data_IF_854841796434
#
_entry.id   IF_854841796434
#
_cell.length_a   1.000
_cell.length_b   1.000
_cell.length_c   1.000
_cell.angle_alpha   90.00
_cell.angle_beta   90.00
_cell.angle_gamma   90.00
#
_symmetry.space_group_name_H-M   'P 1'
#
loop_
_entity.id
_entity.type
_entity.pdbx_description
1 polymer ?
#
# COMPACT_ATOMS: atom_id res chain seq x y z
N UNK A 1 -7.83 -24.74 -47.39
CA UNK A 1 -6.93 -24.98 -45.54
C UNK A 1 -6.42 -23.97 -45.64
N UNK A 2 -5.11 -23.72 -46.05
CA UNK A 2 -3.64 -22.76 -45.61
C UNK A 2 -3.90 -21.12 -44.77
N UNK A 3 -5.50 -20.89 -45.82
CA UNK A 3 -5.26 -19.57 -45.21
C UNK A 3 -6.22 -19.04 -43.92
N UNK A 4 -7.52 -20.56 -43.75
CA UNK A 4 -7.97 -20.33 -42.88
C UNK A 4 -7.04 -20.61 -40.99
N UNK A 5 -6.13 -21.55 -41.49
CA UNK A 5 -5.41 -21.57 -40.47
C UNK A 5 -4.51 -20.41 -40.15
N UNK A 6 -3.57 -19.74 -40.77
CA UNK A 6 -3.41 -18.14 -40.85
C UNK A 6 -3.97 -17.33 -39.82
N UNK A 7 -5.16 -17.38 -40.52
CA UNK A 7 -6.25 -16.12 -39.70
C UNK A 7 -6.63 -16.72 -38.33
N UNK A 8 -6.91 -17.87 -38.36
CA UNK A 8 -6.57 -18.30 -36.31
C UNK A 8 -5.46 -18.28 -35.85
N UNK A 9 -4.52 -18.20 -36.30
CA UNK A 9 -3.60 -18.26 -36.05
C UNK A 9 -2.73 -16.79 -35.48
N UNK A 10 -3.29 -15.77 -36.09
CA UNK A 10 -3.19 -14.57 -35.98
C UNK A 10 -4.36 -13.57 -35.11
N UNK A 11 -5.45 -14.87 -35.05
CA UNK A 11 -6.31 -13.92 -34.04
C UNK A 11 -5.50 -14.23 -33.00
N UNK A 12 -5.47 -16.00 -32.62
CA UNK A 12 -4.66 -16.34 -30.77
C UNK A 12 -3.45 -14.94 -30.85
N UNK A 13 -2.36 -15.30 -31.79
CA UNK A 13 -1.56 -14.29 -31.58
C UNK A 13 -2.00 -12.95 -31.06
N UNK A 14 -3.11 -11.84 -31.87
CA UNK A 14 -3.38 -10.67 -31.80
C UNK A 14 -3.97 -10.71 -29.92
N UNK A 15 -5.08 -12.16 -29.59
CA UNK A 15 -5.25 -12.12 -28.56
C UNK A 15 -4.55 -12.55 -27.34
N UNK A 16 -3.71 -12.91 -27.51
CA UNK A 16 -2.43 -13.18 -26.45
C UNK A 16 -1.48 -12.07 -26.40
N UNK A 17 -1.41 -11.12 -27.20
CA UNK A 17 -0.67 -10.04 -27.37
C UNK A 17 -1.75 -9.07 -26.10
N UNK A 18 -2.94 -8.62 -26.72
CA UNK A 18 -3.88 -7.66 -26.13
C UNK A 18 -3.59 -8.11 -24.32
N UNK A 19 -3.94 -9.38 -24.04
CA UNK A 19 -3.91 -9.99 -22.76
C UNK A 19 -2.65 -9.54 -21.73
N UNK A 20 -1.34 -9.92 -22.96
CA UNK A 20 -0.15 -9.81 -22.53
C UNK A 20 0.11 -8.18 -21.55
N UNK A 21 -0.72 -7.32 -22.73
CA UNK A 21 -0.35 -5.57 -22.71
C UNK A 21 -0.95 -5.35 -21.71
N UNK A 22 -2.51 -5.71 -21.17
CA UNK A 22 -3.09 -5.62 -20.05
C UNK A 22 -2.65 -5.99 -19.16
N UNK A 23 -2.01 -7.18 -18.58
CA UNK A 23 -1.18 -7.71 -17.40
C UNK A 23 -0.46 -6.84 -16.99
N UNK A 24 0.65 -6.67 -17.94
CA UNK A 24 1.62 -6.02 -17.81
C UNK A 24 1.09 -4.34 -17.68
N UNK A 25 0.30 -3.68 -18.22
CA UNK A 25 -0.76 -2.26 -17.50
C UNK A 25 -1.05 -2.80 -16.07
N UNK A 26 -1.59 -3.66 -15.96
CA UNK A 26 -2.33 -3.44 -14.34
C UNK A 26 -1.31 -3.34 -13.30
N UNK A 27 -0.35 -4.76 -13.63
CA UNK A 27 0.83 -4.95 -12.85
C UNK A 27 1.81 -3.44 -12.60
N UNK A 28 1.79 -2.85 -13.36
CA UNK A 28 2.45 -1.13 -13.68
C UNK A 28 1.72 -0.38 -12.48
N UNK A 29 0.49 -0.78 -12.78
CA UNK A 29 -0.70 0.56 -12.62
C UNK A 29 -0.53 0.21 -10.75
N UNK A 30 -0.27 -1.11 -10.29
CA UNK A 30 -0.74 -2.11 -8.73
C UNK A 30 0.87 -1.01 -8.68
N UNK A 31 1.84 -1.56 -8.87
CA UNK A 31 2.96 -1.19 -8.32
C UNK A 31 3.32 0.50 -8.56
N UNK A 32 2.80 1.36 -8.90
CA UNK A 32 2.27 2.63 -9.16
C UNK A 32 1.57 2.97 -7.64
N UNK A 33 0.03 2.45 -8.11
CA UNK A 33 -0.52 2.62 -6.53
C UNK A 33 -0.04 2.73 -5.13
N UNK A 34 0.83 1.34 -5.20
CA UNK A 34 1.55 0.94 -3.86
C UNK A 34 2.67 2.05 -3.69
N UNK A 35 3.17 2.12 -4.00
CA UNK A 35 4.39 3.09 -4.28
C UNK A 35 4.20 4.68 -3.66
N UNK A 36 2.73 5.42 -4.48
CA UNK A 36 2.12 6.61 -3.88
C UNK A 36 1.50 5.64 -2.86
N UNK A 37 0.70 4.65 -2.38
CA UNK A 37 0.08 4.71 -0.65
C UNK A 37 1.39 4.52 -0.02
N UNK A 38 2.49 3.71 0.12
CA UNK A 38 3.59 3.70 1.09
C UNK A 38 3.93 5.46 1.16
N UNK A 39 3.88 6.12 0.32
CA UNK A 39 4.31 7.46 0.29
C UNK A 39 3.77 8.78 1.15
N UNK A 40 2.22 7.90 1.55
CA UNK A 40 1.06 8.60 1.94
C UNK A 40 1.26 8.29 3.14
N UNK A 41 1.54 7.05 3.62
CA UNK A 41 1.66 6.54 4.66
C UNK A 41 2.95 7.09 5.39
N UNK A 42 3.93 6.87 4.84
CA UNK A 42 5.36 7.79 5.13
C UNK A 42 5.22 9.32 5.91
N UNK A 43 4.22 10.07 5.35
CA UNK A 43 3.61 11.73 4.84
C UNK A 43 3.18 11.61 6.71
N UNK A 44 2.25 10.89 6.47
CA UNK A 44 0.98 10.68 7.39
C UNK A 44 1.86 10.14 8.99
N UNK A 45 2.81 9.30 9.29
CA UNK A 45 3.64 8.97 10.13
C UNK A 45 4.20 9.86 10.67
N UNK A 46 4.94 10.89 9.69
CA UNK A 46 5.34 12.08 10.24
C UNK A 46 4.73 12.99 10.70
N UNK A 47 3.69 13.28 10.21
CA UNK A 47 2.31 14.00 10.90
C UNK A 47 2.08 13.72 12.37
N UNK A 48 2.21 12.21 12.56
CA UNK A 48 1.39 11.80 13.80
C UNK A 48 2.67 12.27 14.44
N UNK A 49 3.85 11.94 14.17
CA UNK A 49 5.21 12.68 15.32
C UNK A 49 4.66 13.44 15.79
N UNK A 50 4.83 14.60 15.06
CA UNK A 50 4.51 16.19 15.53
C UNK A 50 3.34 15.98 16.63
N UNK A 51 2.26 15.16 16.28
CA UNK A 51 1.40 15.17 16.97
C UNK A 51 1.23 14.81 18.42
N UNK A 52 2.29 13.37 18.15
CA UNK A 52 2.56 12.74 19.71
C UNK A 52 3.61 13.50 20.46
N UNK A 53 4.54 14.15 19.84
CA UNK A 53 5.07 15.32 20.73
C UNK A 53 4.30 16.03 21.18
N UNK A 54 3.24 16.59 20.88
CA UNK A 54 2.50 17.57 21.54
C UNK A 54 1.31 17.37 22.60
N UNK A 55 0.77 15.98 21.80
CA UNK A 55 0.32 15.08 23.05
C UNK A 55 1.07 14.92 23.69
N UNK A 56 2.54 14.07 24.24
CA UNK A 56 3.03 13.90 25.38
C UNK A 56 2.93 14.78 26.30
N UNK A 57 3.68 16.19 25.76
CA UNK A 57 3.59 17.48 26.59
C UNK A 57 2.01 17.92 27.18
N UNK A 58 0.90 17.63 27.06
CA UNK A 58 -0.11 17.78 26.97
C UNK A 58 -0.73 16.83 28.17
N UNK A 59 -0.08 15.42 28.08
CA UNK A 59 -0.91 14.29 28.69
C UNK A 59 -0.58 14.29 30.42
N UNK A 60 0.56 15.34 30.63
CA UNK A 60 0.79 15.45 32.13
C UNK A 60 -0.35 16.36 32.68
N UNK A 61 -0.83 17.52 32.23
CA UNK A 61 -1.79 17.82 32.80
C UNK A 61 -3.61 17.40 32.26
N UNK A 62 -3.53 17.13 31.06
CA UNK A 62 -5.05 16.76 30.36
C UNK A 62 -5.12 15.16 30.18
N UNK A 63 -6.00 14.62 31.07
CA UNK A 63 -6.34 13.33 31.18
C UNK A 63 -6.63 12.66 29.96
N UNK A 64 -7.89 13.25 29.09
CA UNK A 64 -8.43 13.02 27.95
C UNK A 64 -6.98 12.86 26.66
N UNK A 65 -6.15 13.58 26.86
CA UNK A 65 -4.53 13.45 25.67
C UNK A 65 -3.92 12.55 26.24
N UNK A 66 -4.12 11.90 27.78
CA UNK A 66 -3.42 11.32 28.10
C UNK A 66 -4.09 9.56 28.06
N UNK A 67 -5.41 9.56 27.61
CA UNK A 67 -6.39 8.32 27.18
C UNK A 67 -5.87 7.93 26.17
N UNK A 68 -6.37 8.84 24.77
CA UNK A 68 -5.90 9.10 23.75
C UNK A 68 -4.45 8.49 23.45
N UNK A 69 -3.46 8.92 24.12
CA UNK A 69 -2.10 8.56 23.74
C UNK A 69 -1.46 7.29 23.48
N UNK A 70 -2.35 6.77 24.82
CA UNK A 70 -2.03 5.45 25.35
C UNK A 70 -2.69 4.22 24.17
N UNK A 71 -3.88 5.08 23.65
CA UNK A 71 -4.74 4.25 22.83
C UNK A 71 -3.75 4.12 21.20
N UNK A 72 -3.19 5.33 20.68
CA UNK A 72 -2.39 5.56 19.80
C UNK A 72 -0.92 5.28 20.16
N UNK A 73 -0.26 5.00 21.01
CA UNK A 73 0.77 4.03 21.35
C UNK A 73 0.37 2.57 21.28
N UNK A 74 -0.62 2.00 21.59
CA UNK A 74 -0.84 0.63 21.08
C UNK A 74 -1.15 0.53 20.05
N UNK A 75 -2.15 0.92 19.29
CA UNK A 75 -2.08 1.01 17.67
C UNK A 75 -0.78 0.88 16.92
N UNK A 76 -0.05 1.61 17.36
CA UNK A 76 1.67 1.89 16.77
C UNK A 76 2.47 0.43 16.65
N UNK A 77 2.02 0.04 18.03
CA UNK A 77 2.97 -1.13 18.43
C UNK A 77 2.55 -2.52 17.63
N UNK A 78 1.06 -2.44 17.08
CA UNK A 78 0.30 -3.27 16.38
C UNK A 78 0.53 -3.92 15.19
N UNK A 79 0.55 -2.40 14.67
CA UNK A 79 1.03 -1.80 13.04
C UNK A 79 2.70 -2.09 13.02
N UNK A 80 3.69 -2.50 14.20
CA UNK A 80 4.83 -2.60 13.94
C UNK A 80 5.07 -3.67 13.95
N UNK A 81 4.37 -4.86 14.68
CA UNK A 81 4.50 -6.52 15.02
C UNK A 81 3.92 -6.58 13.32
N UNK A 82 2.70 -6.17 13.19
CA UNK A 82 2.16 -6.78 11.72
C UNK A 82 3.28 -6.19 10.01
N UNK A 83 4.19 -5.39 10.69
CA UNK A 83 5.11 -4.93 9.40
C UNK A 83 6.07 -6.07 9.89
N UNK A 84 6.68 -6.34 10.91
CA UNK A 84 7.68 -7.27 11.32
C UNK A 84 7.54 -8.47 10.64
N UNK A 85 6.16 -8.87 10.88
CA UNK A 85 5.31 -10.74 10.48
C UNK A 85 5.86 -10.12 9.02
N UNK A 86 5.43 -9.55 8.24
CA UNK A 86 5.39 -9.45 6.89
C UNK A 86 6.75 -9.19 6.28
N UNK A 87 8.17 -8.35 6.93
CA UNK A 87 9.39 -8.67 6.57
C UNK A 87 9.94 -10.12 6.58
N UNK A 88 9.31 -10.76 7.71
CA UNK A 88 10.04 -12.22 8.09
C UNK A 88 9.53 -13.12 6.69
N UNK A 89 8.58 -12.78 6.00
CA UNK A 89 8.04 -14.15 5.49
C UNK A 89 8.59 -13.67 3.64
#
# INVERSE_FOLDING_TARGET
MAHVAGLLASAVVSAVGNKLGSAIGDEVTMLCNFKDDLKDMKDTLQYMEAALKDAERRSVSEELVRLWLNQLKNAAYDISYMLDEFQAN
#
